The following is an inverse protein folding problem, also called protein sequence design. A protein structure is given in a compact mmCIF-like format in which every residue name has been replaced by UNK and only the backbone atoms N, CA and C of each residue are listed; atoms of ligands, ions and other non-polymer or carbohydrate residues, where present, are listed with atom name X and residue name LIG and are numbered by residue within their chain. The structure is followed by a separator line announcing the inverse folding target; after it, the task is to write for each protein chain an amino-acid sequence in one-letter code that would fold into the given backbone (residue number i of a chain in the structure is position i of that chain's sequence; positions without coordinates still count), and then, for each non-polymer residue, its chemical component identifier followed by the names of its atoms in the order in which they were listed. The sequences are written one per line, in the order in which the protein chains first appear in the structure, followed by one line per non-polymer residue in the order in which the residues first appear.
data_IF_782111921718
#
_entry.id   IF_782111921718
#
_cell.length_a   1.000
_cell.length_b   1.000
_cell.length_c   1.000
_cell.angle_alpha   90.00
_cell.angle_beta   90.00
_cell.angle_gamma   90.00
#
_symmetry.space_group_name_H-M   'P 1'
#
loop_
_entity.id
_entity.type
_entity.pdbx_description
1 polymer ?
#
# COMPACT_ATOMS: atom_id res chain seq x y z
N UNK A 1 6.88 -21.27 -12.16
CA UNK A 1 7.96 -21.12 -10.87
C UNK A 1 7.40 -21.12 -9.94
N UNK A 2 7.87 -21.56 -8.90
CA UNK A 2 7.65 -21.92 -7.66
C UNK A 2 9.18 -21.66 -6.87
N UNK A 3 8.87 -20.90 -6.11
CA UNK A 3 9.81 -20.50 -4.83
C UNK A 3 9.24 -20.63 -3.73
N UNK A 4 10.41 -21.37 -2.95
CA UNK A 4 9.91 -21.59 -1.30
C UNK A 4 11.23 -20.89 -0.18
N UNK A 5 10.79 -19.92 -0.10
CA UNK A 5 11.67 -19.39 1.10
C UNK A 5 11.55 -20.00 2.50
N UNK A 6 12.66 -20.16 3.66
CA UNK A 6 12.16 -20.50 4.82
C UNK A 6 13.14 -19.55 6.06
N UNK A 7 13.15 -18.64 6.68
CA UNK A 7 14.05 -18.27 7.81
C UNK A 7 13.49 -18.38 8.70
N UNK A 8 14.62 -19.31 9.81
CA UNK A 8 14.79 -18.98 11.57
C UNK A 8 15.11 -18.33 12.11
N UNK A 9 14.82 -17.73 13.17
CA UNK A 9 15.66 -17.23 14.75
C UNK A 9 16.69 -17.59 15.34
N UNK A 10 17.56 -17.05 15.95
CA UNK A 10 18.08 -17.30 16.70
C UNK A 10 17.98 -17.29 18.29
N UNK A 11 16.46 -17.09 17.99
CA UNK A 11 16.01 -16.76 19.58
C UNK A 11 15.98 -18.60 20.18
N UNK A 12 16.22 -18.77 21.39
CA UNK A 12 16.42 -19.72 22.31
C UNK A 12 15.02 -19.84 23.06
N UNK A 13 14.24 -20.55 22.79
CA UNK A 13 12.91 -20.71 24.04
C UNK A 13 13.30 -21.54 25.14
N UNK A 14 12.98 -20.86 26.61
CA UNK A 14 13.61 -21.77 27.42
C UNK A 14 12.70 -23.31 27.72
N UNK A 15 13.11 -23.87 28.57
CA UNK A 15 13.06 -25.77 28.82
C UNK A 15 12.20 -25.26 29.10
N UNK A 16 11.76 -24.39 30.33
CA UNK A 16 10.19 -24.42 30.93
C UNK A 16 9.55 -23.67 30.41
N UNK A 17 9.18 -22.82 28.89
CA UNK A 17 8.58 -22.53 28.25
C UNK A 17 7.36 -23.81 27.49
N UNK A 18 6.43 -23.65 27.68
CA UNK A 18 5.43 -24.73 27.02
C UNK A 18 4.85 -24.38 25.02
N UNK A 19 5.77 -23.42 24.76
CA UNK A 19 5.70 -23.00 23.65
C UNK A 19 6.96 -22.50 22.92
N UNK A 20 6.86 -22.35 21.65
CA UNK A 20 8.19 -22.00 20.70
C UNK A 20 7.96 -20.52 20.54
N UNK A 21 9.29 -19.52 21.00
CA UNK A 21 9.27 -18.38 20.69
C UNK A 21 10.14 -18.03 19.14
N UNK A 22 10.74 -18.94 18.97
CA UNK A 22 11.92 -18.83 17.96
C UNK A 22 11.29 -18.24 16.61
N UNK A 23 12.37 -17.59 16.34
CA UNK A 23 11.35 -17.05 14.69
C UNK A 23 11.10 -18.52 13.65
N UNK A 24 10.08 -18.15 13.25
CA UNK A 24 9.71 -19.23 11.65
C UNK A 24 9.01 -18.51 10.64
N UNK A 25 10.08 -18.19 9.52
CA UNK A 25 9.02 -17.48 8.77
C UNK A 25 9.19 -18.18 7.63
N UNK A 26 7.83 -18.08 6.73
CA UNK A 26 8.03 -19.53 5.53
C UNK A 26 7.41 -18.33 4.64
N UNK A 27 8.16 -18.40 3.39
CA UNK A 27 7.71 -17.26 1.79
C UNK A 27 7.24 -18.41 0.97
N UNK A 28 6.06 -18.73 0.33
CA UNK A 28 6.03 -19.52 -0.78
C UNK A 28 5.47 -18.25 -1.52
N UNK A 29 5.85 -18.59 -3.48
CA UNK A 29 5.08 -17.67 -4.01
C UNK A 29 5.29 -18.80 -5.45
N UNK A 30 3.60 -18.77 -6.02
CA UNK A 30 3.50 -19.29 -6.93
C UNK A 30 3.45 -18.26 -8.37
N UNK A 31 4.01 -18.39 -9.75
CA UNK A 31 3.94 -17.71 -10.55
C UNK A 31 3.73 -18.75 -11.80
N UNK A 32 2.85 -17.89 -12.71
CA UNK A 32 2.46 -19.11 -14.02
C UNK A 32 2.03 -18.17 -15.04
N UNK A 33 2.60 -17.88 -15.88
CA UNK A 33 2.53 -17.19 -17.09
C UNK A 33 2.54 -18.33 -18.28
N UNK A 34 1.32 -17.81 -18.71
CA UNK A 34 0.98 -18.78 -19.91
C UNK A 34 0.61 -17.58 -21.56
N UNK A 35 1.37 -18.14 -22.90
CA UNK A 35 0.80 -17.13 -23.66
C UNK A 35 0.54 -18.46 -24.78
N UNK A 36 -0.56 -18.07 -25.01
CA UNK A 36 -1.57 -19.27 -26.12
C UNK A 36 -2.07 -18.37 -27.35
N UNK A 37 -1.27 -19.35 -28.52
CA UNK A 37 -1.80 -18.88 -29.50
C UNK A 37 -2.83 -19.63 -30.48
N UNK A 38 -4.20 -18.90 -30.22
CA UNK A 38 -5.82 -19.45 -30.54
C UNK A 38 -5.47 -19.58 -32.23
N UNK A 39 -5.20 -18.74 -32.43
CA UNK A 39 -4.93 -18.72 -34.50
C UNK A 39 -3.85 -17.72 -34.67
N UNK A 40 -3.71 -17.39 -35.71
CA UNK A 40 -2.51 -16.41 -36.25
C UNK A 40 -3.25 -14.88 -36.25
N UNK A 41 -4.39 -14.82 -35.73
CA UNK A 41 -4.59 -13.00 -34.44
C UNK A 41 -4.75 -13.48 -33.82
N UNK A 42 -5.51 -14.26 -32.87
CA UNK A 42 -5.55 -14.29 -31.78
C UNK A 42 -4.44 -14.64 -30.74
N UNK A 43 -4.28 -14.61 -29.40
CA UNK A 43 -3.65 -14.40 -28.76
C UNK A 43 -4.11 -14.36 -27.33
N UNK A 44 -4.08 -15.46 -26.17
CA UNK A 44 -4.58 -15.13 -25.20
C UNK A 44 -3.07 -15.19 -24.16
N UNK A 45 -3.12 -14.34 -23.42
CA UNK A 45 -2.07 -14.42 -21.81
C UNK A 45 -2.49 -14.81 -20.77
N UNK A 46 -2.18 -15.56 -20.34
CA UNK A 46 -2.37 -15.61 -18.53
C UNK A 46 -1.50 -15.67 -17.81
N UNK A 47 -1.80 -14.58 -16.49
CA UNK A 47 -0.70 -14.06 -15.74
C UNK A 47 -1.50 -14.26 -14.38
N UNK A 48 -0.42 -15.61 -13.41
CA UNK A 48 -0.74 -15.55 -12.30
C UNK A 48 0.34 -15.81 -11.27
N UNK A 49 -0.03 -14.57 -10.23
CA UNK A 49 1.08 -14.76 -9.20
C UNK A 49 0.37 -14.96 -7.62
N UNK A 50 0.72 -15.13 -6.82
CA UNK A 50 0.37 -15.99 -5.69
C UNK A 50 1.34 -16.06 -4.22
N UNK A 51 1.39 -15.15 -3.63
CA UNK A 51 2.52 -15.41 -2.52
C UNK A 51 1.97 -15.87 -1.03
N UNK A 52 1.86 -16.69 -0.50
CA UNK A 52 1.67 -17.40 1.02
C UNK A 52 2.82 -17.11 1.93
N UNK A 53 2.67 -16.53 2.72
CA UNK A 53 3.56 -16.19 3.98
C UNK A 53 3.30 -16.10 5.56
N UNK A 54 3.88 -17.10 6.06
CA UNK A 54 3.34 -17.76 7.44
C UNK A 54 4.73 -17.01 8.27
N UNK A 55 4.74 -16.56 9.50
CA UNK A 55 5.43 -16.33 10.05
C UNK A 55 4.66 -17.03 11.65
N UNK A 56 5.51 -17.11 12.23
CA UNK A 56 5.78 -17.41 13.74
C UNK A 56 6.98 -17.01 14.45
N UNK A 57 7.01 -16.12 15.43
CA UNK A 57 8.05 -15.48 16.54
C UNK A 57 7.04 -15.16 17.58
N UNK A 58 8.20 -14.23 18.20
CA UNK A 58 8.00 -13.60 19.23
C UNK A 58 6.91 -12.72 19.55
N UNK A 59 5.78 -12.39 20.61
CA UNK A 59 4.91 -11.48 21.00
C UNK A 59 5.30 -10.35 20.74
N UNK A 60 6.24 -9.83 21.41
CA UNK A 60 7.21 -8.42 21.08
C UNK A 60 8.34 -8.49 19.98
N UNK A 61 8.62 -7.18 19.01
CA UNK A 61 9.60 -7.33 18.17
C UNK A 61 10.92 -7.61 18.97
N UNK A 62 11.68 -8.25 18.40
CA UNK A 62 13.14 -8.50 18.65
C UNK A 62 13.53 -7.24 19.19
N UNK A 63 13.83 -6.76 18.19
CA UNK A 63 14.27 -4.81 18.44
C UNK A 63 13.80 -4.65 19.59
N UNK A 64 12.67 -4.41 20.09
CA UNK A 64 12.05 -3.93 21.34
C UNK A 64 12.88 -4.66 22.38
N UNK A 65 12.75 -5.92 22.39
CA UNK A 65 13.60 -6.76 23.27
C UNK A 65 15.08 -6.37 23.18
N UNK A 66 15.52 -5.99 21.63
CA UNK A 66 17.31 -5.80 22.06
C UNK A 66 17.76 -4.59 22.73
N UNK A 67 16.70 -3.41 21.98
CA UNK A 67 16.86 -2.10 22.89
C UNK A 67 17.01 -2.40 24.49
N UNK A 68 15.97 -3.04 24.95
CA UNK A 68 15.87 -2.63 26.66
C UNK A 68 17.09 -3.50 26.80
N UNK A 69 17.11 -4.39 26.59
CA UNK A 69 18.90 -5.34 26.80
C UNK A 69 19.79 -4.33 27.39
N UNK A 70 19.51 -3.88 26.07
CA UNK A 70 20.88 -2.99 25.76
C UNK A 70 20.86 -1.43 26.50
N UNK A 71 19.60 -1.15 27.82
CA UNK A 71 19.58 -0.37 28.68
C UNK A 71 19.50 -1.27 29.99
N UNK A 72 19.03 -1.99 30.10
CA UNK A 72 19.17 -3.56 30.93
C UNK A 72 20.37 -3.22 31.90
N UNK A 73 20.08 -2.56 33.38
CA UNK A 73 21.32 -2.78 34.06
C UNK A 73 21.50 -4.05 34.58
N UNK A 74 22.51 -5.26 34.48
CA UNK A 74 22.67 -6.55 35.00
C UNK A 74 22.67 -6.55 36.51
N UNK A 75 22.42 -5.09 37.44
CA UNK A 75 22.95 -5.36 38.79
C UNK A 75 21.74 -5.37 39.63
N UNK A 76 20.43 -4.77 39.02
CA UNK A 76 19.32 -4.57 39.14
C UNK A 76 18.35 -5.90 39.53
N UNK A 77 18.44 -6.66 38.20
CA UNK A 77 17.93 -8.17 38.45
C UNK A 77 18.47 -8.61 37.50
N UNK A 78 18.20 -10.28 37.95
CA UNK A 78 18.89 -11.33 36.74
C UNK A 78 17.69 -11.59 35.58
N UNK A 79 17.89 -12.18 34.58
CA UNK A 79 17.14 -12.38 33.27
C UNK A 79 16.08 -13.54 34.20
N UNK A 80 16.37 -14.21 35.15
CA UNK A 80 15.61 -15.58 35.92
C UNK A 80 16.31 -15.90 36.68
N UNK A 81 15.75 -16.36 37.82
CA UNK A 81 16.17 -16.84 39.33
C UNK A 81 15.69 -18.25 39.27
N UNK A 82 16.65 -18.77 39.86
CA UNK A 82 16.51 -20.37 40.30
C UNK A 82 14.93 -20.58 40.98
N UNK A 83 14.81 -22.05 41.57
CA UNK A 83 13.43 -22.41 42.77
C UNK A 83 14.41 -22.08 43.63
N UNK A 84 13.52 -21.12 44.76
CA UNK A 84 14.20 -21.59 46.31
C UNK A 84 12.83 -21.94 47.19
N UNK A 85 13.22 -22.09 48.48
CA UNK A 85 12.63 -23.23 49.31
C UNK A 85 10.65 -22.99 49.26
N UNK A 86 10.35 -21.90 48.80
CA UNK A 86 8.56 -20.97 48.59
C UNK A 86 8.31 -20.85 47.45
N UNK A 87 9.09 -20.91 46.26
CA UNK A 87 8.71 -20.87 44.90
C UNK A 87 9.34 -22.24 44.19
N UNK A 88 9.18 -23.63 44.55
CA UNK A 88 10.10 -24.67 44.12
C UNK A 88 9.09 -25.15 42.81
N UNK A 89 7.73 -24.84 42.47
CA UNK A 89 7.11 -25.25 41.10
C UNK A 89 7.48 -24.70 40.20
N UNK A 90 7.64 -25.90 38.81
CA UNK A 90 8.27 -25.45 37.43
C UNK A 90 7.51 -24.56 36.74
N UNK A 91 8.19 -23.01 36.98
CA UNK A 91 7.72 -22.22 35.79
C UNK A 91 8.68 -21.25 35.73
N UNK A 92 8.72 -20.55 35.16
CA UNK A 92 9.80 -19.20 34.77
C UNK A 92 9.73 -18.13 35.68
N UNK A 93 11.06 -17.79 36.83
CA UNK A 93 10.92 -16.51 37.34
C UNK A 93 11.60 -15.49 36.85
N UNK A 94 11.00 -14.90 36.15
CA UNK A 94 11.46 -13.23 35.76
C UNK A 94 11.74 -12.55 36.82
N UNK A 95 13.01 -11.94 36.64
CA UNK A 95 14.10 -10.67 37.51
C UNK A 95 13.03 -9.76 37.22
N UNK A 96 12.94 -8.83 37.88
CA UNK A 96 12.14 -7.64 37.72
C UNK A 96 12.54 -6.33 38.66
N UNK A 97 13.04 -5.23 38.45
CA UNK A 97 13.57 -4.04 39.32
C UNK A 97 11.43 -3.30 39.40
N UNK A 98 11.73 -1.84 39.67
CA UNK A 98 10.48 -1.27 39.24
C UNK A 98 10.62 -0.26 38.35
N UNK A 99 11.61 0.28 37.79
CA UNK A 99 11.96 1.09 36.66
C UNK A 99 12.43 0.46 35.82
N UNK A 100 12.48 -1.08 35.34
CA UNK A 100 13.31 -1.40 34.39
C UNK A 100 12.37 -2.79 33.48
N UNK A 101 11.85 -2.77 32.94
CA UNK A 101 11.15 -4.39 32.09
C UNK A 101 12.26 -5.41 31.98
N UNK A 102 12.43 -6.70 32.43
CA UNK A 102 12.65 -7.88 31.82
C UNK A 102 12.98 -8.29 30.43
N UNK A 103 13.87 -7.66 29.96
CA UNK A 103 13.77 -8.06 28.30
C UNK A 103 13.91 -9.38 28.10
N UNK A 104 14.00 -10.60 28.65
CA UNK A 104 14.14 -11.71 28.26
C UNK A 104 12.71 -12.48 28.87
N UNK A 105 11.78 -12.09 29.88
CA UNK A 105 9.98 -12.39 29.26
C UNK A 105 9.61 -11.91 28.70
N UNK A 106 9.72 -10.27 27.78
CA UNK A 106 9.25 -9.91 26.69
C UNK A 106 9.34 -10.88 24.98
N UNK A 107 10.52 -11.53 25.64
CA UNK A 107 10.46 -12.59 24.74
C UNK A 107 9.64 -13.68 24.49
N UNK A 108 9.98 -14.41 26.22
CA UNK A 108 9.20 -15.91 26.30
C UNK A 108 7.55 -15.74 26.87
N UNK A 109 7.40 -14.39 26.90
CA UNK A 109 6.12 -14.06 27.61
C UNK A 109 4.69 -14.63 26.45
N UNK A 110 4.77 -14.65 25.31
CA UNK A 110 4.45 -15.40 24.51
C UNK A 110 4.77 -15.58 22.58
N UNK A 111 3.72 -15.75 21.36
CA UNK A 111 4.05 -15.48 20.18
C UNK A 111 2.94 -15.27 19.28
N UNK A 112 3.12 -14.89 18.58
CA UNK A 112 2.51 -14.09 17.55
C UNK A 112 2.25 -15.40 15.77
N UNK A 113 1.18 -15.82 15.86
CA UNK A 113 1.23 -16.33 14.28
C UNK A 113 0.92 -15.30 13.34
N UNK A 114 1.02 -14.93 12.07
CA UNK A 114 0.85 -13.97 11.34
C UNK A 114 0.73 -14.61 10.10
N UNK A 115 -0.27 -14.71 8.98
CA UNK A 115 -0.38 -15.27 7.99
C UNK A 115 -0.94 -14.00 7.01
N UNK A 116 0.30 -14.08 5.66
CA UNK A 116 -0.33 -13.14 4.47
C UNK A 116 -0.19 -13.83 3.32
N UNK A 117 -1.91 -13.58 2.80
CA UNK A 117 -1.60 -14.13 1.29
C UNK A 117 -1.87 -12.98 0.33
N UNK A 118 -1.24 -13.01 -1.11
CA UNK A 118 -1.57 -12.15 -2.01
C UNK A 118 -1.76 -13.18 -3.08
N UNK A 119 -3.24 -12.69 -3.76
CA UNK A 119 -2.66 -13.39 -5.49
C UNK A 119 -3.46 -12.52 -6.15
N UNK A 120 -2.99 -12.13 -7.96
CA UNK A 120 -2.82 -11.11 -8.70
C UNK A 120 -3.62 -12.29 -10.02
N UNK A 121 -5.01 -12.31 -10.59
CA UNK A 121 -4.60 -12.95 -11.90
C UNK A 121 -4.92 -12.73 -12.82
N UNK A 122 -4.73 -12.29 -13.69
CA UNK A 122 -5.15 -11.66 -15.08
C UNK A 122 -4.82 -12.14 -16.48
N UNK A 123 -6.24 -12.33 -16.84
CA UNK A 123 -6.57 -12.79 -18.23
C UNK A 123 -6.62 -11.44 -19.41
N UNK A 124 -5.79 -11.60 -20.26
CA UNK A 124 -5.61 -10.91 -21.51
C UNK A 124 -6.05 -11.55 -23.14
N UNK A 125 -6.73 -10.81 -23.63
CA UNK A 125 -7.00 -11.38 -24.39
C UNK A 125 -6.98 -10.31 -26.10
N UNK A 126 -5.99 -10.75 -27.20
CA UNK A 126 -5.21 -9.98 -27.88
C UNK A 126 -5.41 -10.14 -29.51
N UNK A 127 -5.89 -9.63 -29.69
CA UNK A 127 -7.09 -9.62 -31.49
C UNK A 127 -6.22 -9.01 -32.34
N UNK A 128 -5.38 -9.07 -33.63
CA UNK A 128 -5.10 -8.48 -34.48
C UNK A 128 -6.22 -8.45 -35.63
N UNK A 129 -6.96 -7.22 -35.76
CA UNK A 129 -7.92 -6.80 -36.51
C UNK A 129 -6.79 -6.34 -38.49
N UNK A 130 -6.17 -6.20 -38.96
CA UNK A 130 -5.32 -6.05 -39.49
C UNK A 130 -6.59 -6.72 -40.60
N UNK A 131 -7.46 -7.46 -40.75
CA UNK A 131 -8.13 -7.92 -42.13
C UNK A 131 -9.40 -7.20 -41.87
N UNK A 132 -9.22 -6.01 -40.81
CA UNK A 132 -10.54 -4.66 -41.29
C UNK A 132 -9.50 -3.45 -41.60
N UNK A 133 -8.84 -3.32 -40.65
CA UNK A 133 -7.84 -2.07 -41.53
C UNK A 133 -6.40 -2.52 -40.26
N UNK A 134 -5.26 -2.00 -41.37
CA UNK A 134 -3.99 -2.66 -41.23
C UNK A 134 -3.08 -1.66 -40.27
N UNK A 135 -2.87 -2.57 -39.12
CA UNK A 135 -2.58 -1.92 -37.85
C UNK A 135 -3.31 -2.02 -36.59
N UNK A 136 -4.68 -2.27 -36.89
CA UNK A 136 -5.24 -2.60 -35.80
C UNK A 136 -5.26 -3.63 -35.04
N UNK A 137 -5.66 -3.17 -33.71
CA UNK A 137 -5.23 -4.08 -32.26
C UNK A 137 -6.65 -4.46 -31.38
N UNK A 138 -6.93 -5.13 -31.48
CA UNK A 138 -7.81 -5.03 -30.10
C UNK A 138 -6.94 -5.29 -28.93
N UNK A 139 -7.69 -5.11 -27.19
CA UNK A 139 -7.01 -5.50 -26.06
C UNK A 139 -7.91 -6.05 -25.49
N UNK A 140 -8.34 -7.24 -25.05
CA UNK A 140 -9.20 -7.00 -23.73
C UNK A 140 -8.51 -7.45 -22.46
N UNK A 141 -8.37 -6.71 -20.99
CA UNK A 141 -7.88 -7.46 -20.00
C UNK A 141 -8.82 -7.62 -18.97
N UNK A 142 -8.86 -8.79 -17.98
CA UNK A 142 -9.72 -8.53 -16.61
C UNK A 142 -8.56 -8.78 -15.58
N UNK A 143 -8.61 -8.33 -14.36
CA UNK A 143 -7.99 -8.72 -13.93
C UNK A 143 -8.33 -8.45 -11.91
N UNK A 144 -7.66 -9.86 -11.80
CA UNK A 144 -8.71 -10.23 -9.89
C UNK A 144 -7.61 -10.00 -9.34
N UNK A 145 -7.55 -9.17 -7.85
CA UNK A 145 -6.36 -9.61 -7.02
C UNK A 145 -7.03 -9.75 -5.74
N UNK A 146 -6.64 -10.37 -4.12
CA UNK A 146 -7.26 -10.23 -3.29
C UNK A 146 -5.99 -10.44 -2.42
N UNK A 147 -5.99 -10.18 -1.46
CA UNK A 147 -5.02 -9.97 -0.58
C UNK A 147 -5.90 -10.32 0.57
N UNK A 148 -4.99 -10.88 1.88
CA UNK A 148 -5.13 -11.33 3.15
C UNK A 148 -4.26 -11.48 4.43
N UNK A 149 -4.79 -10.84 5.38
CA UNK A 149 -3.44 -10.73 6.55
C UNK A 149 -4.21 -11.46 7.92
N UNK A 150 -3.81 -11.81 8.71
CA UNK A 150 -4.27 -12.40 9.65
C UNK A 150 -3.17 -12.54 10.76
N UNK A 151 -3.37 -11.86 11.75
CA UNK A 151 -2.43 -11.76 12.89
C UNK A 151 -3.02 -12.10 14.53
N UNK A 152 -2.51 -13.79 14.83
CA UNK A 152 -3.15 -14.13 16.15
C UNK A 152 -2.13 -14.04 17.24
N UNK A 153 -1.89 -13.30 18.23
CA UNK A 153 -1.24 -13.22 19.12
C UNK A 153 -1.22 -13.97 20.17
N UNK A 154 -0.65 -15.16 21.03
CA UNK A 154 -1.19 -15.45 22.09
C UNK A 154 0.23 -14.94 23.29
N UNK A 155 -0.31 -14.80 24.63
CA UNK A 155 0.46 -14.35 25.36
C UNK A 155 -0.21 -14.80 26.94
N UNK A 156 0.71 -14.95 27.65
CA UNK A 156 0.97 -15.45 29.51
C UNK A 156 1.04 -14.17 30.04
N UNK A 157 0.84 -14.18 31.41
CA UNK A 157 1.39 -12.78 31.98
C UNK A 157 2.67 -13.21 32.78
N UNK A 158 3.68 -12.93 32.50
CA UNK A 158 5.08 -13.44 33.25
C UNK A 158 4.67 -13.37 34.57
N UNK A 159 4.94 -14.61 35.68
CA UNK A 159 5.29 -14.23 37.04
C UNK A 159 7.03 -13.74 37.20
N UNK A 160 6.63 -12.50 38.19
CA UNK A 160 7.78 -11.15 37.75
C UNK A 160 8.38 -12.11 39.92
N UNK A 161 9.69 -11.54 39.84
CA UNK A 161 10.34 -11.92 41.30
C UNK A 161 11.59 -10.59 41.55
N UNK A 162 11.61 -10.65 42.58
CA UNK A 162 12.72 -9.88 43.44
C UNK A 162 13.11 -10.40 44.10
N UNK A 163 15.13 -10.01 44.31
CA UNK A 163 15.78 -10.68 45.07
C UNK A 163 15.96 -10.32 46.43
N UNK A 164 14.83 -11.02 47.18
CA UNK A 164 15.32 -10.27 49.03
C UNK A 164 16.90 -10.67 49.17
N UNK A 165 16.95 -11.39 48.93
CA UNK A 165 18.96 -12.21 50.00
C UNK A 165 19.17 -13.23 49.41
N UNK A 166 20.25 -13.56 49.49
CA UNK A 166 21.35 -14.18 48.58
C UNK A 166 22.80 -14.64 49.51
N UNK A 167 22.26 -15.82 50.24
CA UNK A 167 23.23 -16.58 51.26
C UNK A 167 24.80 -17.28 50.55
N UNK A 168 25.74 -16.43 50.40
CA UNK A 168 26.81 -16.53 49.75
C UNK A 168 27.44 -17.56 50.11
N UNK A 169 27.14 -18.67 51.26
CA UNK A 169 27.55 -19.77 51.95
C UNK A 169 26.35 -20.97 51.13
N UNK A 170 25.62 -20.86 51.04
CA UNK A 170 24.97 -22.05 51.04
C UNK A 170 24.57 -21.75 49.29
N UNK A 171 24.60 -20.55 48.32
CA UNK A 171 24.30 -20.12 47.58
C UNK A 171 22.52 -20.74 47.32
N UNK A 172 21.74 -20.00 48.12
CA UNK A 172 20.45 -20.08 48.14
C UNK A 172 19.91 -18.46 47.96
N UNK A 173 18.99 -18.49 47.31
CA UNK A 173 18.13 -17.33 47.03
C UNK A 173 16.55 -17.46 47.38
N UNK A 174 16.83 -16.14 48.28
CA UNK A 174 15.47 -15.46 49.20
C UNK A 174 14.11 -14.82 47.83
N UNK A 175 13.32 -15.58 47.21
CA UNK A 175 12.68 -14.27 46.65
C UNK A 175 11.61 -14.03 47.00
N UNK A 176 10.68 -12.49 46.21
CA UNK A 176 9.99 -12.20 46.81
C UNK A 176 9.09 -12.12 45.03
N UNK A 177 7.62 -12.89 45.41
CA UNK A 177 7.07 -12.59 44.21
C UNK A 177 6.28 -11.47 43.78
N UNK A 178 6.44 -10.57 42.99
CA UNK A 178 5.65 -9.17 42.73
C UNK A 178 4.29 -8.84 42.28
N UNK A 179 4.04 -10.38 41.53
CA UNK A 179 2.56 -10.56 40.85
C UNK A 179 1.99 -11.85 41.50
N UNK A 180 2.16 -11.92 42.66
CA UNK A 180 1.61 -13.49 42.84
C UNK A 180 -0.12 -14.01 41.99
N UNK A 181 -0.83 -13.17 42.37
CA UNK A 181 -2.13 -13.04 41.94
C UNK A 181 -2.35 -12.74 40.56
N UNK A 182 -1.47 -12.00 39.69
CA UNK A 182 -1.67 -11.69 38.64
C UNK A 182 -0.76 -12.87 37.44
N UNK A 183 0.45 -13.16 37.80
CA UNK A 183 1.05 -14.42 37.43
C UNK A 183 0.30 -15.69 36.45
N UNK A 184 0.58 -16.24 35.46
CA UNK A 184 -0.48 -16.86 34.94
C UNK A 184 0.45 -18.05 33.53
N UNK A 185 0.48 -18.83 33.54
CA UNK A 185 0.75 -19.89 33.20
C UNK A 185 0.18 -20.08 31.23
N UNK A 186 -1.03 -20.22 31.51
CA UNK A 186 -2.05 -19.96 30.87
C UNK A 186 -1.91 -19.21 29.87
N UNK A 187 -1.53 -19.97 28.65
CA UNK A 187 -1.76 -18.86 27.43
C UNK A 187 -2.77 -18.92 27.01
N UNK A 188 -3.35 -17.20 26.65
CA UNK A 188 -4.50 -16.38 26.72
C UNK A 188 -4.49 -15.95 25.37
N UNK A 189 -5.16 -16.12 24.21
CA UNK A 189 -5.08 -15.52 23.70
C UNK A 189 -6.07 -14.45 22.89
N UNK A 190 -4.54 -13.19 22.27
CA UNK A 190 -5.08 -11.65 22.29
C UNK A 190 -5.59 -11.62 21.53
N UNK A 191 -5.95 -10.08 21.50
CA UNK A 191 -6.85 -9.37 20.21
C UNK A 191 -5.81 -9.54 18.86
N UNK A 192 -6.57 -10.50 18.53
CA UNK A 192 -6.44 -10.76 16.60
C UNK A 192 -6.65 -9.55 15.61
N UNK A 193 -5.88 -9.37 14.34
CA UNK A 193 -6.23 -8.36 13.49
C UNK A 193 -6.26 -8.90 11.93
N UNK A 194 -7.63 -8.97 12.08
CA UNK A 194 -7.63 -9.70 10.12
C UNK A 194 -8.11 -8.20 9.32
N UNK A 195 -7.37 -8.56 8.02
CA UNK A 195 -7.53 -7.87 7.28
C UNK A 195 -7.52 -8.43 5.93
N UNK A 196 -8.68 -7.49 4.47
CA UNK A 196 -8.14 -8.32 3.34
C UNK A 196 -9.05 -7.16 2.60
N UNK A 197 -8.49 -7.59 1.37
CA UNK A 197 -9.12 -6.70 0.15
C UNK A 197 -8.87 -7.41 -1.09
N UNK A 198 -10.29 -7.31 -1.79
CA UNK A 198 -10.25 -7.60 -3.24
C UNK A 198 -10.69 -6.63 -4.25
N UNK A 199 -10.14 -6.77 -5.55
CA UNK A 199 -10.30 -5.87 -6.83
C UNK A 199 -10.44 -6.47 -7.68
N UNK A 200 -11.02 -5.96 -9.12
CA UNK A 200 -11.70 -6.01 -9.45
C UNK A 200 -11.26 -5.13 -10.51
N UNK A 201 -10.42 -5.23 -12.08
CA UNK A 201 -10.01 -4.34 -12.77
C UNK A 201 -10.02 -4.82 -14.52
N UNK A 202 -10.46 -4.04 -14.94
CA UNK A 202 -10.82 -4.55 -15.81
C UNK A 202 -10.25 -3.50 -17.83
N UNK A 203 -9.66 -3.74 -18.34
CA UNK A 203 -9.76 -3.04 -19.40
C UNK A 203 -9.99 -3.28 -20.81
N UNK A 204 -10.30 -2.39 -22.03
CA UNK A 204 -10.91 -2.52 -22.95
C UNK A 204 -10.03 -1.56 -23.94
N UNK A 205 -8.93 -2.03 -24.70
CA UNK A 205 -8.12 -1.23 -25.67
C UNK A 205 -8.57 -1.49 -27.37
N UNK A 206 -8.85 -0.23 -27.95
CA UNK A 206 -8.29 -0.30 -29.11
C UNK A 206 -7.26 0.62 -29.58
N UNK A 207 -6.09 -0.12 -30.38
CA UNK A 207 -4.82 0.53 -30.98
C UNK A 207 -5.02 0.31 -32.10
N UNK A 208 -4.70 1.49 -32.74
CA UNK A 208 -4.43 1.76 -34.29
C UNK A 208 -2.93 2.20 -34.57
N UNK A 209 -2.33 1.96 -35.40
CA UNK A 209 -1.19 2.28 -36.17
C UNK A 209 -0.58 1.96 -37.46
N UNK A 210 -0.46 3.46 -38.38
CA UNK A 210 0.05 3.37 -39.63
C UNK A 210 1.03 4.55 -39.84
N UNK A 211 1.46 3.78 -40.98
CA UNK A 211 2.58 4.72 -41.78
C UNK A 211 2.35 4.71 -42.99
N UNK A 212 2.75 5.78 -43.94
CA UNK A 212 2.38 6.03 -45.25
C UNK A 212 3.20 7.20 -45.92
N UNK A 213 4.28 6.67 -46.52
CA UNK A 213 5.37 7.83 -46.84
C UNK A 213 5.62 8.72 -46.17
N UNK A 214 5.88 10.22 -45.95
CA UNK A 214 6.09 10.55 -44.46
C UNK A 214 5.31 10.99 -43.32
N UNK A 215 3.96 10.21 -43.07
CA UNK A 215 3.19 10.26 -42.28
C UNK A 215 3.11 8.84 -41.29
N UNK A 216 2.95 9.37 -39.51
CA UNK A 216 2.49 8.22 -39.06
C UNK A 216 1.56 8.67 -38.22
N UNK A 217 0.47 8.03 -37.57
CA UNK A 217 -0.66 8.20 -36.90
C UNK A 217 -0.44 6.92 -35.85
N UNK A 218 -1.02 7.05 -34.50
CA UNK A 218 -1.14 6.53 -33.53
C UNK A 218 -2.54 6.94 -32.72
N UNK A 219 -3.66 5.97 -32.75
CA UNK A 219 -4.58 5.78 -31.99
C UNK A 219 -4.31 5.03 -31.13
N UNK A 220 -5.03 5.34 -29.93
CA UNK A 220 -5.30 4.79 -28.80
C UNK A 220 -6.49 4.97 -27.69
N UNK A 221 -7.30 4.46 -27.88
CA UNK A 221 -8.33 4.46 -26.75
C UNK A 221 -8.98 3.60 -25.89
N UNK A 222 -8.98 3.88 -24.72
CA UNK A 222 -9.20 2.79 -23.44
C UNK A 222 -10.25 2.87 -22.62
N UNK A 223 -11.44 2.19 -22.34
CA UNK A 223 -11.94 2.01 -21.33
C UNK A 223 -11.50 1.21 -20.31
N UNK A 224 -11.42 1.85 -18.86
CA UNK A 224 -11.19 1.05 -17.98
C UNK A 224 -11.89 1.05 -16.56
N UNK A 225 -11.73 0.22 -16.12
CA UNK A 225 -12.87 0.18 -14.78
C UNK A 225 -12.39 -0.77 -13.98
N UNK A 226 -12.48 -0.18 -12.56
CA UNK A 226 -11.66 -0.68 -11.27
C UNK A 226 -12.89 -1.20 -10.00
N UNK A 227 -13.42 -1.88 -9.49
CA UNK A 227 -14.24 -2.08 -8.47
C UNK A 227 -13.71 -2.84 -7.25
N UNK A 228 -13.39 -1.77 -6.22
CA UNK A 228 -12.67 -2.79 -4.82
C UNK A 228 -13.32 -2.89 -3.55
N UNK A 229 -13.10 -4.05 -3.30
CA UNK A 229 -14.00 -4.15 -1.09
C UNK A 229 -12.78 -4.70 -0.36
N UNK A 230 -13.37 -3.42 0.37
CA UNK A 230 -12.42 -4.05 1.70
C UNK A 230 -13.38 -4.96 2.87
N UNK A 231 -12.35 -5.84 2.79
CA UNK A 231 -13.15 -7.22 3.65
C UNK A 231 -13.50 -7.18 5.10
N UNK A 232 -12.49 -6.32 5.61
CA UNK A 232 -12.95 -6.20 7.16
C UNK A 232 -13.26 -4.41 7.25
N UNK A 233 -14.22 -3.83 6.84
CA UNK A 233 -14.55 -2.26 6.76
C UNK A 233 -14.48 -1.84 8.39
N UNK A 234 -13.96 -1.05 8.99
CA UNK A 234 -13.84 -0.04 10.06
C UNK A 234 -15.70 0.35 9.76
N UNK A 235 -16.31 0.65 8.82
CA UNK A 235 -17.56 1.07 9.08
C UNK A 235 -18.03 0.98 8.12
N UNK A 236 -19.52 1.06 7.92
CA UNK A 236 -20.80 0.89 6.67
C UNK A 236 -20.10 1.46 5.84
N UNK A 237 -19.76 2.35 5.60
CA UNK A 237 -19.18 3.10 4.50
C UNK A 237 -18.23 2.93 3.85
N UNK A 238 -17.03 2.22 4.92
CA UNK A 238 -15.97 1.59 4.15
C UNK A 238 -16.06 0.36 3.62
N UNK A 239 -17.41 -0.43 3.82
CA UNK A 239 -17.81 -2.04 3.81
C UNK A 239 -18.28 -1.54 2.30
N UNK A 240 -18.79 -0.19 1.73
CA UNK A 240 -19.44 -0.20 -0.11
C UNK A 240 -18.21 -0.16 -0.39
N UNK A 241 -18.64 -1.15 -1.79
CA UNK A 241 -17.26 -1.24 -2.62
C UNK A 241 -16.66 0.08 -3.26
N UNK A 242 -15.63 0.44 -3.74
CA UNK A 242 -15.08 1.50 -4.49
C UNK A 242 -15.25 1.03 -5.97
N UNK A 243 -15.52 2.33 -6.93
CA UNK A 243 -15.78 1.98 -8.12
C UNK A 243 -15.29 3.21 -8.86
N UNK A 244 -14.40 2.84 -9.79
CA UNK A 244 -14.36 4.12 -10.92
C UNK A 244 -14.38 3.53 -12.30
N UNK A 245 -14.37 4.32 -13.22
CA UNK A 245 -14.70 4.21 -14.88
C UNK A 245 -14.04 5.35 -15.42
N UNK A 246 -13.25 4.97 -16.33
CA UNK A 246 -12.69 5.76 -17.19
C UNK A 246 -12.38 5.23 -18.78
N UNK A 247 -12.75 6.64 -19.61
CA UNK A 247 -12.65 6.42 -20.81
C UNK A 247 -11.28 7.22 -21.45
N UNK A 248 -10.19 6.89 -21.71
CA UNK A 248 -9.14 7.39 -22.29
C UNK A 248 -8.85 7.93 -24.06
N UNK A 249 -8.73 8.56 -24.57
CA UNK A 249 -8.28 8.68 -26.04
C UNK A 249 -7.33 9.81 -25.69
N UNK A 250 -6.16 8.42 -27.26
CA UNK A 250 -4.73 9.58 -27.58
C UNK A 250 -4.55 9.55 -29.25
N UNK A 251 -4.71 10.55 -29.67
CA UNK A 251 -4.09 10.79 -31.18
C UNK A 251 -2.71 11.12 -31.33
N UNK A 252 -1.93 10.54 -31.83
CA UNK A 252 -0.48 11.10 -32.21
C UNK A 252 -0.56 10.90 -33.49
N UNK A 253 0.11 12.37 -34.13
CA UNK A 253 0.25 12.41 -35.53
C UNK A 253 2.10 12.69 -35.63
N UNK A 254 2.67 12.59 -36.78
CA UNK A 254 3.91 12.62 -36.99
C UNK A 254 4.19 12.61 -38.46
N UNK A 255 5.19 13.60 -39.23
CA UNK A 255 5.05 14.35 -40.19
C UNK A 255 6.65 14.14 -40.72
N UNK A 256 7.24 13.63 -41.40
CA UNK A 256 8.93 13.97 -42.07
C UNK A 256 9.91 13.36 -40.47
N UNK A 257 9.04 12.58 -39.53
CA UNK A 257 9.86 12.48 -38.59
C UNK A 257 10.48 14.10 -37.67
N UNK A 258 9.87 15.13 -38.24
CA UNK A 258 9.99 16.44 -37.64
C UNK A 258 9.31 17.11 -36.62
N UNK A 259 7.86 17.09 -37.62
CA UNK A 259 6.74 17.59 -36.64
C UNK A 259 5.99 16.44 -35.94
N UNK A 260 5.62 16.51 -34.82
CA UNK A 260 4.72 15.81 -34.11
C UNK A 260 3.58 16.88 -32.93
N UNK A 261 2.56 15.81 -33.79
CA UNK A 261 1.29 16.81 -32.54
C UNK A 261 0.65 15.44 -32.19
N UNK A 262 0.01 16.02 -30.76
CA UNK A 262 -0.24 14.68 -29.95
C UNK A 262 -1.83 15.95 -29.47
N UNK A 263 -3.08 15.02 -29.02
CA UNK A 263 -4.01 15.18 -28.28
C UNK A 263 -4.57 13.87 -27.85
N UNK A 264 -5.22 14.15 -26.57
CA UNK A 264 -5.33 13.28 -25.56
C UNK A 264 -6.39 13.66 -24.93
N UNK A 265 -7.55 13.02 -24.20
CA UNK A 265 -8.42 13.36 -23.06
C UNK A 265 -8.62 12.21 -22.30
N UNK A 266 -9.06 12.04 -20.68
CA UNK A 266 -8.93 11.27 -20.19
C UNK A 266 -10.91 12.07 -19.76
N UNK A 267 -11.48 11.23 -19.60
CA UNK A 267 -13.30 11.37 -19.08
C UNK A 267 -13.32 9.87 -17.93
N UNK A 268 -13.25 10.61 -16.35
CA UNK A 268 -13.27 9.64 -15.62
C UNK A 268 -14.12 10.00 -14.91
N UNK A 269 -14.69 8.87 -14.00
CA UNK A 269 -16.20 9.00 -12.97
C UNK A 269 -15.31 8.60 -11.59
N UNK A 270 -15.68 9.48 -10.58
CA UNK A 270 -15.48 9.17 -8.77
C UNK A 270 -16.47 9.04 -8.09
N UNK A 271 -16.86 7.80 -7.82
CA UNK A 271 -17.98 7.85 -6.66
C UNK A 271 -18.03 8.62 -4.96
N UNK A 272 -16.57 9.30 -5.36
CA UNK A 272 -16.04 10.04 -4.38
C UNK A 272 -17.16 11.59 -3.96
N UNK A 273 -17.61 11.89 -5.38
CA UNK A 273 -18.59 12.99 -5.86
C UNK A 273 -19.54 12.92 -5.64
N UNK A 274 -20.61 14.07 -5.60
CA UNK A 274 -22.03 14.04 -5.72
C UNK A 274 -22.07 13.71 -7.38
N UNK A 275 -23.43 12.62 -7.70
CA UNK A 275 -23.67 12.81 -9.09
C UNK A 275 -23.72 13.97 -9.59
N UNK A 276 -24.04 14.73 -9.83
CA UNK A 276 -23.20 16.05 -11.23
C UNK A 276 -22.22 16.04 -11.13
N UNK A 277 -21.54 16.05 -10.52
CA UNK A 277 -19.76 16.04 -10.01
C UNK A 277 -18.95 15.42 -10.25
N UNK A 278 -19.37 13.74 -10.63
CA UNK A 278 -18.68 12.75 -10.43
C UNK A 278 -18.22 12.44 -11.78
N UNK A 279 -18.30 13.04 -12.40
CA UNK A 279 -17.70 12.78 -14.02
C UNK A 279 -16.84 14.28 -14.16
N UNK A 280 -15.48 13.46 -14.35
CA UNK A 280 -14.60 14.66 -14.96
C UNK A 280 -13.41 14.66 -16.17
N UNK A 281 -13.47 15.93 -17.30
CA UNK A 281 -13.10 15.61 -17.83
C UNK A 281 -12.34 16.79 -18.42
N UNK A 282 -10.58 15.81 -18.92
CA UNK A 282 -9.45 16.24 -18.67
C UNK A 282 -8.41 16.23 -19.89
N UNK A 283 -8.39 16.66 -21.08
CA UNK A 283 -7.86 17.36 -22.01
C UNK A 283 -6.31 17.17 -21.94
N UNK A 284 -5.63 17.24 -22.93
CA UNK A 284 -4.07 17.84 -23.21
C UNK A 284 -3.67 17.52 -24.51
N UNK A 285 -3.10 18.44 -24.68
CA UNK A 285 -2.53 19.01 -26.21
C UNK A 285 -1.15 18.71 -25.80
N UNK A 286 -0.22 18.61 -27.52
CA UNK A 286 1.20 18.57 -26.99
C UNK A 286 2.16 18.46 -28.85
N UNK A 287 3.07 19.46 -29.13
CA UNK A 287 3.47 18.99 -29.76
C UNK A 287 5.30 19.33 -29.84
N UNK A 288 5.78 18.77 -30.84
CA UNK A 288 7.31 18.73 -30.59
C UNK A 288 7.96 19.10 -32.12
N UNK A 289 9.06 19.70 -32.57
CA UNK A 289 10.00 19.84 -33.83
C UNK A 289 10.95 18.88 -33.15
N UNK A 290 11.42 18.55 -34.36
CA UNK A 290 12.75 18.45 -34.10
C UNK A 290 13.20 18.89 -35.29
N UNK A 291 13.96 19.91 -34.69
CA UNK A 291 14.40 20.80 -35.50
C UNK A 291 16.40 20.70 -36.20
N UNK A 292 16.47 19.46 -35.76
CA UNK A 292 17.74 19.20 -36.72
C UNK A 292 17.67 18.64 -37.36
N UNK A 293 16.31 18.02 -38.12
CA UNK A 293 15.97 17.25 -38.82
C UNK A 293 15.75 17.85 -40.36
N UNK A 294 15.77 19.46 -40.12
CA UNK A 294 15.43 20.10 -40.96
C UNK A 294 16.89 20.71 -41.85
N UNK A 295 16.44 20.74 -43.21
CA UNK A 295 17.24 21.01 -44.16
C UNK A 295 18.30 22.23 -43.85
N UNK A 296 18.08 23.54 -42.84
CA UNK A 296 19.10 24.51 -43.02
C UNK A 296 19.88 24.15 -41.77
N UNK A 297 19.74 22.97 -41.13
CA UNK A 297 20.48 22.48 -39.94
C UNK A 297 20.73 21.04 -40.56
N UNK A 298 21.00 20.76 -41.10
CA UNK A 298 21.96 19.22 -41.90
C UNK A 298 23.36 19.59 -41.46
N UNK A 299 23.93 21.12 -42.28
CA UNK A 299 25.32 20.99 -42.00
C UNK A 299 25.68 21.50 -41.16
N UNK A 300 25.44 21.49 -39.61
CA UNK A 300 25.32 21.46 -38.19
C UNK A 300 25.72 19.99 -37.41
N UNK A 301 25.48 18.70 -38.37
CA UNK A 301 25.61 17.57 -37.30
C UNK A 301 26.25 17.60 -36.55
N UNK A 302 28.11 17.94 -37.65
CA UNK A 302 29.07 17.72 -36.88
C UNK A 302 29.07 17.86 -34.89
N UNK A 303 28.54 19.24 -35.07
CA UNK A 303 28.57 20.14 -33.73
C UNK A 303 27.31 19.80 -32.58
N UNK A 304 25.98 19.87 -33.58
CA UNK A 304 24.48 19.86 -32.89
C UNK A 304 23.95 18.57 -33.77
N UNK A 305 23.97 17.54 -33.15
CA UNK A 305 23.27 16.21 -33.61
C UNK A 305 22.15 16.15 -33.80
N UNK A 306 21.60 16.49 -32.43
CA UNK A 306 20.32 16.30 -32.11
C UNK A 306 19.80 17.95 -31.75
N UNK A 307 18.63 18.33 -31.95
CA UNK A 307 17.89 20.01 -31.73
C UNK A 307 16.22 19.00 -31.27
N UNK A 308 15.19 19.00 -30.61
CA UNK A 308 14.30 19.09 -30.49
C UNK A 308 13.14 20.52 -29.32
N UNK A 309 12.69 20.81 -29.58
CA UNK A 309 11.59 21.65 -29.39
C UNK A 309 10.67 20.42 -28.56
N UNK A 310 9.61 20.82 -27.38
CA UNK A 310 8.36 20.67 -27.18
C UNK A 310 7.61 21.31 -26.24
N UNK A 311 6.42 21.46 -26.84
CA UNK A 311 5.26 22.48 -26.05
C UNK A 311 4.11 21.19 -25.59
N UNK A 312 3.29 21.30 -23.98
CA UNK A 312 2.22 20.84 -23.74
C UNK A 312 1.77 21.37 -23.06
N UNK A 313 0.15 21.31 -23.17
CA UNK A 313 -0.74 21.91 -22.16
C UNK A 313 -1.67 21.01 -21.83
N UNK A 314 -2.02 20.94 -20.81
CA UNK A 314 -3.24 19.34 -20.16
C UNK A 314 -3.53 20.14 -19.11
N UNK A 315 -4.77 19.28 -18.69
CA UNK A 315 -5.50 19.36 -17.39
C UNK A 315 -5.50 18.05 -16.87
N UNK A 316 -5.11 17.97 -15.88
CA UNK A 316 -5.22 16.51 -14.61
C UNK A 316 -5.74 16.33 -13.31
N UNK A 317 -6.81 15.94 -13.27
CA UNK A 317 -8.16 15.60 -12.45
C UNK A 317 -7.40 14.49 -11.22
N UNK A 318 -7.38 14.73 -10.22
CA UNK A 318 -6.77 14.15 -8.74
C UNK A 318 -8.74 14.28 -8.19
N UNK A 319 -8.94 12.75 -7.92
CA UNK A 319 -10.27 12.80 -6.70
C UNK A 319 -9.37 12.22 -5.32
N UNK A 320 -8.45 12.11 -5.29
CA UNK A 320 -7.27 11.50 -4.03
C UNK A 320 -7.66 12.49 -2.98
N UNK A 321 -8.88 13.01 -2.51
CA UNK A 321 -8.59 13.89 -1.50
C UNK A 321 -8.23 13.42 0.16
N UNK A 322 -6.88 14.11 0.50
CA UNK A 322 -6.08 13.72 1.67
C UNK A 322 -7.27 14.14 2.56
N UNK A 323 -7.26 13.16 3.97
CA UNK A 323 -7.64 13.14 5.59
C UNK A 323 -8.88 13.64 5.03
N UNK A 324 -10.20 13.00 4.16
CA UNK A 324 -11.76 13.23 3.93
C UNK A 324 -12.45 12.13 4.23
N UNK A 325 -13.75 12.26 4.56
CA UNK A 325 -14.54 11.06 4.53
C UNK A 325 -14.57 10.27 2.74
N UNK A 326 -14.49 9.18 2.53
CA UNK A 326 -14.81 8.76 1.25
C UNK A 326 -15.64 9.30 0.80
N UNK A 327 -17.11 9.75 1.23
CA UNK A 327 -18.06 10.18 0.63
C UNK A 327 -18.39 11.28 1.35
N UNK A 328 -17.71 12.60 0.62
CA UNK A 328 -18.05 13.75 1.02
C UNK A 328 -19.44 14.61 1.10
N UNK A 329 -19.75 14.06 0.43
CA UNK A 329 -21.17 14.56 -0.05
C UNK A 329 -22.43 14.12 1.10
N UNK A 330 -21.49 12.76 1.54
CA UNK A 330 -22.90 11.99 2.63
C UNK A 330 -22.83 12.87 4.04
N UNK A 331 -23.25 12.99 5.03
CA UNK A 331 -23.30 13.25 6.11
C UNK A 331 -23.33 12.36 7.14
N UNK A 332 -21.71 12.20 7.74
CA UNK A 332 -21.49 11.10 8.63
C UNK A 332 -22.25 11.50 10.16
N UNK A 333 -22.57 10.39 10.84
CA UNK A 333 -23.04 10.38 11.94
C UNK A 333 -22.42 9.60 12.86
N UNK A 334 -21.86 10.32 13.86
CA UNK A 334 -21.25 9.51 14.79
C UNK A 334 -21.76 8.86 16.45
N UNK A 335 -21.00 8.26 17.00
CA UNK A 335 -22.10 8.24 18.18
C UNK A 335 -20.64 8.34 19.23
N UNK A 336 -20.92 9.51 20.08
CA UNK A 336 -20.37 10.31 21.34
C UNK A 336 -20.18 8.48 22.20
N UNK A 337 -18.97 8.63 23.08
CA UNK A 337 -18.66 8.06 24.20
C UNK A 337 -19.64 8.85 25.38
N UNK A 338 -20.28 7.92 26.03
CA UNK A 338 -20.94 8.84 26.86
C UNK A 338 -20.33 9.00 27.82
N UNK A 339 -20.33 10.54 28.33
CA UNK A 339 -19.95 11.69 29.06
C UNK A 339 -20.99 11.81 30.07
N UNK A 340 -20.85 11.07 31.03
CA UNK A 340 -22.04 11.56 32.19
C UNK A 340 -22.97 10.50 32.19
N UNK A 341 -23.52 9.90 33.26
CA UNK A 341 -24.79 9.50 33.45
C UNK A 341 -25.97 10.86 33.92
N UNK A 342 -27.02 10.49 33.49
CA UNK A 342 -27.92 11.94 33.80
C UNK A 342 -28.96 11.41 34.86
N UNK A 343 -28.52 10.13 35.51
CA UNK A 343 -28.83 9.56 36.81
C UNK A 343 -28.52 8.56 37.45
N UNK A 344 -27.85 8.99 38.88
CA UNK A 344 -27.42 7.24 39.88
C UNK A 344 -27.68 5.87 39.06
N UNK A 345 -27.64 5.03 38.86
CA UNK A 345 -27.98 3.70 38.62
C UNK A 345 -28.89 3.56 37.37
N UNK A 346 -28.75 4.43 36.11
CA UNK A 346 -28.95 4.42 34.76
C UNK A 346 -27.65 4.33 34.05
N UNK A 347 -27.18 3.37 33.23
CA UNK A 347 -26.15 3.27 32.53
C UNK A 347 -25.99 4.27 31.89
N UNK A 348 -24.89 4.55 31.27
CA UNK A 348 -24.41 5.40 30.25
C UNK A 348 -25.29 5.35 28.97
N UNK A 349 -25.89 6.47 28.76
CA UNK A 349 -26.59 6.85 27.13
C UNK A 349 -25.81 6.99 26.44
N UNK A 350 -25.22 6.21 25.20
CA UNK A 350 -25.33 6.77 23.80
C UNK A 350 -25.21 8.01 23.17
N UNK A 351 -24.96 9.00 22.65
CA UNK A 351 -25.78 10.04 21.61
C UNK A 351 -24.98 9.77 20.38
N UNK A 352 -25.87 10.00 19.41
CA UNK A 352 -25.34 10.35 18.02
C UNK A 352 -25.67 11.99 18.10
N UNK A 353 -24.49 12.10 17.15
CA UNK A 353 -24.12 13.48 16.48
C UNK A 353 -23.93 13.69 15.09
N UNK A 354 -23.87 14.46 14.27
CA UNK A 354 -23.22 14.84 13.05
C UNK A 354 -21.88 15.24 13.28
N UNK A 355 -21.23 14.01 12.44
CA UNK A 355 -19.82 14.60 12.54
C UNK A 355 -19.19 15.11 11.58
N UNK A 356 -19.65 15.05 10.54
CA UNK A 356 -19.26 15.71 9.15
C UNK A 356 -20.78 15.83 8.46
N UNK A 357 -20.72 16.98 8.16
CA UNK A 357 -22.16 17.76 7.28
C UNK A 357 -21.72 17.74 5.97
N UNK A 358 -23.16 17.09 5.04
CA UNK A 358 -22.57 16.70 3.74
C UNK A 358 -22.22 18.25 2.99
N UNK A 359 -21.80 17.81 1.91
CA UNK A 359 -21.31 19.17 1.09
C UNK A 359 -20.98 18.33 -0.60
N UNK A 360 -22.34 18.65 -1.54
CA UNK A 360 -22.55 18.27 -2.47
C UNK A 360 -21.36 18.86 -3.83
N UNK A 361 -21.05 19.94 -3.26
CA UNK A 361 -19.84 20.68 -4.02
C UNK A 361 -18.91 20.62 -4.25
N UNK A 362 -18.16 19.62 -3.29
CA UNK A 362 -17.14 19.45 -3.49
C UNK A 362 -16.95 18.22 -5.21
N UNK A 363 -15.69 18.36 -5.98
CA UNK A 363 -15.86 17.92 -6.92
C UNK A 363 -14.45 17.63 -7.41
N UNK A 364 -13.77 17.49 -8.48
CA UNK A 364 -12.10 16.83 -8.90
C UNK A 364 -11.38 18.32 -8.56
N UNK A 365 -9.85 17.92 -7.94
CA UNK A 365 -9.19 19.44 -8.01
C UNK A 365 -8.64 19.05 -9.57
N UNK A 366 -8.37 20.06 -10.27
CA UNK A 366 -7.87 20.47 -11.37
C UNK A 366 -6.62 20.86 -11.51
N UNK A 367 -5.51 20.21 -12.00
CA UNK A 367 -4.24 20.85 -12.22
C UNK A 367 -4.22 21.16 -13.59
N UNK A 368 -3.80 22.08 -14.05
CA UNK A 368 -3.27 22.82 -15.67
C UNK A 368 -1.82 22.94 -15.36
N UNK A 369 -1.72 22.33 -16.63
CA UNK A 369 0.10 22.16 -16.96
C UNK A 369 0.42 22.38 -18.09
N UNK A 370 1.19 23.57 -18.14
CA UNK A 370 2.30 24.00 -19.26
C UNK A 370 3.22 23.92 -19.44
N UNK A 371 4.06 23.37 -20.36
CA UNK A 371 5.65 22.46 -20.15
C UNK A 371 6.24 22.85 -21.55
N UNK A 372 7.33 23.68 -21.84
CA UNK A 372 8.07 24.00 -22.84
C UNK A 372 9.46 23.25 -22.41
N UNK A 373 9.60 22.09 -23.47
CA UNK A 373 10.94 21.72 -22.97
C UNK A 373 12.07 21.85 -24.18
N UNK A 374 13.19 22.15 -24.26
CA UNK A 374 14.47 21.88 -24.92
C UNK A 374 15.03 20.71 -25.11
N UNK A 375 15.43 20.18 -26.17
CA UNK A 375 16.82 18.23 -25.97
C UNK A 375 17.42 19.10 -26.51
N UNK A 376 18.50 18.69 -26.57
CA UNK A 376 20.21 18.67 -27.65
C UNK A 376 21.36 18.08 -27.30
N UNK A 377 21.58 17.16 -28.22
CA UNK A 377 23.00 16.54 -28.06
C UNK A 377 23.69 16.80 -29.33
N UNK A 378 24.87 17.11 -28.39
CA UNK A 378 26.01 17.74 -28.99
C UNK A 378 27.23 16.70 -29.18
N UNK A 379 28.30 17.16 -30.10
CA UNK A 379 29.16 15.88 -30.66
C UNK A 379 28.75 14.28 -30.77
N UNK A 380 27.78 14.43 -31.18
CA UNK A 380 27.12 12.93 -31.85
C UNK A 380 26.95 12.40 -30.55
N UNK A 381 26.11 12.73 -29.65
CA UNK A 381 26.30 12.62 -28.22
C UNK A 381 26.95 12.31 -27.26
N UNK A 382 27.96 12.81 -27.04
CA UNK A 382 28.84 13.27 -25.64
C UNK A 382 28.68 14.54 -24.95
N UNK A 383 28.20 14.99 -25.13
CA UNK A 383 27.01 15.98 -24.10
C UNK A 383 25.59 15.63 -24.49
N UNK A 384 24.92 15.50 -23.91
CA UNK A 384 23.52 15.81 -23.98
C UNK A 384 23.00 16.93 -22.74
N UNK A 385 21.93 17.57 -23.47
CA UNK A 385 21.43 18.30 -22.33
C UNK A 385 19.41 18.40 -22.76
N UNK A 386 19.01 18.48 -21.20
CA UNK A 386 17.75 18.72 -21.41
C UNK A 386 17.39 19.48 -20.86
N UNK A 387 16.51 20.96 -20.98
CA UNK A 387 15.40 21.65 -20.13
C UNK A 387 14.00 21.77 -20.24
N UNK A 388 13.88 22.04 -19.00
CA UNK A 388 11.67 22.12 -19.23
C UNK A 388 11.73 22.83 -18.14
N UNK A 389 10.72 24.05 -18.62
CA UNK A 389 10.37 25.13 -17.78
C UNK A 389 9.29 24.75 -17.84
N UNK A 390 8.15 24.67 -16.45
CA UNK A 390 7.06 24.57 -16.45
C UNK A 390 6.23 25.28 -15.83
N UNK A 391 5.14 25.29 -15.74
CA UNK A 391 3.61 26.30 -14.71
C UNK A 391 2.73 25.22 -14.40
N UNK A 392 2.58 24.90 -13.61
CA UNK A 392 1.18 24.49 -12.58
C UNK A 392 0.34 25.06 -11.97
N UNK A 393 -0.82 25.06 -11.98
CA UNK A 393 -1.85 25.78 -11.37
C UNK A 393 -3.00 25.16 -11.01
N UNK A 394 -3.04 24.70 -9.48
CA UNK A 394 -3.77 23.98 -9.46
C UNK A 394 -5.50 24.70 -8.37
N UNK A 395 -6.40 24.28 -8.76
CA UNK A 395 -8.13 24.63 -9.04
C UNK A 395 -8.25 23.70 -7.85
N UNK A 396 -9.97 24.15 -7.29
CA UNK A 396 -10.95 23.17 -6.12
C UNK A 396 -10.26 22.34 -5.53
N UNK A 397 -8.94 22.65 -4.75
CA UNK A 397 -7.97 21.75 -3.97
C UNK A 397 -8.97 22.18 -2.83
N UNK A 398 -9.16 20.99 -2.01
CA UNK A 398 -9.92 20.74 -0.82
C UNK A 398 -8.91 21.30 0.33
N UNK A 399 -9.27 21.59 1.58
CA UNK A 399 -8.52 22.10 2.37
C UNK A 399 -9.56 22.60 3.74
N UNK A 400 -9.17 21.78 4.83
CA UNK A 400 -9.90 21.89 6.14
C UNK A 400 -9.86 23.59 6.53
N UNK A 401 -11.09 23.92 6.79
CA UNK A 401 -11.19 25.14 7.10
C UNK A 401 -10.54 25.55 9.19
N UNK A 402 -9.52 25.70 9.10
CA UNK A 402 -8.56 26.13 10.43
C UNK A 402 -9.27 27.18 11.12
N UNK A 403 -9.75 28.19 10.35
CA UNK A 403 -9.82 29.70 11.06
C UNK A 403 -11.56 29.47 11.49
N UNK A 404 -12.29 29.62 12.74
CA UNK A 404 -13.42 30.42 13.27
C UNK A 404 -13.92 31.58 12.98
N UNK A 405 -14.83 32.01 11.99
CA UNK A 405 -15.00 33.30 11.93
C UNK A 405 -15.39 33.99 13.40
N UNK A 406 -14.74 34.47 13.72
CA UNK A 406 -15.33 35.25 14.60
C UNK A 406 -16.79 36.19 14.33
#
# INVERSE_FOLDING_TARGET
TVNHNRDQGMLKTDRLNQFKVNINNNNTSFRLNLNIDLSKGIKLVVNSFTTLDSYHGPLEDVRTAYSLAFYANPVDFAPTYPADDTYNWPHLRFGKSRDSDNPYALIQRGYVDRSRFSTINRLEYIQNLSFLLKGLEFRGDVSFSQAGYYSNPYMTTPFYYSLLDYDHVTGKHTLEALNPDEGKRTLLKGSGTTTGSNQLAYNIKILHTAAWKDHTTSYLAVLSGQESLQSTPNSVLDGIRRRNLGLSMRLSYGYKERYYLEGSFGYNGSERFAKDHRMGFFPSVGGAWVVSKEPFLLGSSKWLSFLKLRLSYGKVGNDGIIDTPRFVHLPSIGQDQPSGSFRPGLGQISRYRITGYQNNDVTWEIAEQANLGLETKFFNGLFEATVDIYQQVRHNVLANRTVIPE
#
